data_IF_415875802485
#
_entry.id   IF_415875802485
#
_cell.length_a   1.000
_cell.length_b   1.000
_cell.length_c   1.000
_cell.angle_alpha   90.00
_cell.angle_beta   90.00
_cell.angle_gamma   90.00
#
_symmetry.space_group_name_H-M   'P 1'
#
loop_
_entity.id
_entity.type
_entity.pdbx_description
1 polymer ?
#
# COMPACT_ATOMS: atom_id res chain seq x y z
N UNK A 1 -10.48 7.35 -27.20
CA UNK A 1 -10.22 8.57 -26.31
C UNK A 1 -7.95 9.03 -26.70
N UNK A 2 -8.24 9.95 -26.97
CA UNK A 2 -6.41 10.14 -27.10
C UNK A 2 -6.16 10.53 -25.96
N UNK A 3 -5.33 9.68 -25.19
CA UNK A 3 -4.43 10.41 -24.48
C UNK A 3 -2.81 11.19 -24.47
N UNK A 4 -3.08 12.22 -24.51
CA UNK A 4 -1.89 13.53 -24.17
C UNK A 4 -1.45 13.12 -23.38
N UNK A 5 -0.29 12.27 -23.80
CA UNK A 5 1.07 11.77 -22.51
C UNK A 5 1.67 13.62 -22.82
N UNK A 6 1.51 13.84 -21.34
CA UNK A 6 1.85 15.18 -21.02
C UNK A 6 3.27 15.06 -20.72
N UNK A 7 4.59 14.66 -20.93
CA UNK A 7 5.89 13.94 -20.24
C UNK A 7 6.11 15.38 -19.49
N UNK A 8 5.62 15.73 -18.34
CA UNK A 8 6.27 16.63 -17.55
C UNK A 8 7.45 15.63 -16.95
N UNK A 9 9.07 15.88 -17.03
CA UNK A 9 9.70 15.69 -15.96
C UNK A 9 9.36 15.71 -14.82
N UNK A 10 9.37 14.62 -14.18
CA UNK A 10 9.08 14.52 -12.74
C UNK A 10 10.57 14.38 -12.43
N UNK A 11 10.82 15.36 -11.89
CA UNK A 11 12.49 15.22 -11.56
C UNK A 11 12.29 14.82 -10.13
N UNK A 12 13.10 14.44 -9.14
CA UNK A 12 13.58 13.60 -8.12
C UNK A 12 13.18 14.63 -6.96
N UNK A 13 11.47 14.67 -6.88
CA UNK A 13 10.88 15.63 -5.68
C UNK A 13 10.22 14.99 -4.83
N UNK A 14 10.51 15.18 -3.53
CA UNK A 14 9.96 14.93 -2.34
C UNK A 14 9.14 15.91 -2.01
N UNK A 15 8.00 16.05 -1.43
CA UNK A 15 7.11 16.78 -0.57
C UNK A 15 6.22 15.82 0.60
N UNK A 16 6.26 16.19 1.50
CA UNK A 16 6.22 15.43 3.14
C UNK A 16 4.52 16.48 3.18
N UNK A 17 3.69 15.97 3.53
CA UNK A 17 2.48 16.33 4.38
C UNK A 17 2.67 16.42 5.88
N UNK A 18 3.00 17.14 6.40
CA UNK A 18 3.58 16.71 7.66
C UNK A 18 3.19 18.29 8.32
N UNK A 19 2.97 18.48 9.32
CA UNK A 19 3.41 19.99 10.31
C UNK A 19 4.83 19.95 10.42
N UNK A 20 5.13 21.27 9.89
CA UNK A 20 6.76 21.58 10.08
C UNK A 20 7.20 21.68 11.50
N UNK A 21 6.98 21.96 12.50
CA UNK A 21 6.64 21.84 13.52
C UNK A 21 7.53 20.09 14.52
N UNK A 22 7.05 19.40 14.02
CA UNK A 22 7.00 17.97 14.03
C UNK A 22 8.58 17.52 13.36
N UNK A 23 8.33 17.67 12.18
CA UNK A 23 10.11 17.63 11.10
C UNK A 23 10.69 18.36 11.82
N UNK A 24 11.20 19.68 12.18
CA UNK A 24 11.75 20.15 13.25
C UNK A 24 12.03 19.82 14.09
N UNK A 25 11.09 19.16 14.86
CA UNK A 25 11.62 18.48 15.87
C UNK A 25 12.61 16.86 15.68
N UNK A 26 12.16 16.49 15.07
CA UNK A 26 12.96 15.15 13.97
C UNK A 26 14.12 15.37 13.90
N UNK A 27 14.20 16.46 13.02
CA UNK A 27 15.75 17.23 12.47
C UNK A 27 16.63 17.30 13.63
N UNK A 28 15.93 17.72 14.64
CA UNK A 28 17.02 17.80 15.99
C UNK A 28 17.54 17.03 16.12
N UNK A 29 16.35 15.78 16.96
CA UNK A 29 16.39 14.26 17.41
C UNK A 29 17.82 13.69 16.83
N UNK A 30 17.69 14.06 15.36
CA UNK A 30 18.40 13.32 14.63
C UNK A 30 20.08 13.92 14.75
N UNK A 31 20.29 15.09 15.00
CA UNK A 31 21.16 15.95 14.89
C UNK A 31 21.70 16.67 13.34
N UNK A 32 20.29 16.93 12.43
CA UNK A 32 20.22 17.18 11.10
C UNK A 32 20.20 18.40 10.34
N UNK A 33 20.33 19.34 11.78
CA UNK A 33 20.11 20.67 11.61
C UNK A 33 20.53 21.41 10.71
N UNK A 34 21.84 20.76 10.21
CA UNK A 34 23.14 21.65 9.20
C UNK A 34 22.67 21.02 7.57
N UNK A 35 21.93 19.73 7.87
CA UNK A 35 21.98 18.81 6.56
C UNK A 35 20.86 18.98 5.34
N UNK A 36 19.85 18.93 6.73
CA UNK A 36 18.38 18.84 6.09
C UNK A 36 17.24 20.39 6.40
N UNK A 37 17.13 21.64 5.30
CA UNK A 37 16.47 22.32 4.80
C UNK A 37 14.93 22.37 4.43
N UNK A 38 14.14 22.66 5.44
CA UNK A 38 12.83 22.65 5.42
C UNK A 38 12.32 24.21 4.12
N UNK A 39 11.99 24.16 3.14
CA UNK A 39 11.56 24.52 2.23
C UNK A 39 9.83 24.36 2.21
N UNK A 40 9.05 25.59 2.63
CA UNK A 40 7.47 25.35 2.80
C UNK A 40 7.41 25.92 0.98
N UNK A 41 5.82 24.94 0.71
CA UNK A 41 5.37 25.13 -0.59
C UNK A 41 3.62 24.92 -0.08
N UNK A 42 2.74 25.43 -1.69
CA UNK A 42 1.18 24.70 -1.29
C UNK A 42 1.46 23.86 -2.32
N UNK A 43 0.53 22.87 -1.80
CA UNK A 43 0.33 21.88 -2.94
C UNK A 43 -1.35 21.89 -3.86
N UNK A 44 -1.40 23.86 -3.46
CA UNK A 44 -2.38 23.95 -4.27
C UNK A 44 -1.90 24.28 -5.77
N UNK A 45 -0.41 24.87 -5.83
CA UNK A 45 0.08 25.13 -7.08
C UNK A 45 0.05 24.60 -7.81
N UNK A 46 0.08 25.02 -9.34
CA UNK A 46 0.35 24.24 -10.66
C UNK A 46 1.87 23.49 -11.10
N UNK A 47 2.26 24.07 -9.99
CA UNK A 47 3.78 23.77 -10.33
C UNK A 47 4.83 24.06 -9.24
N UNK A 48 5.54 22.67 -9.02
CA UNK A 48 6.08 22.81 -7.76
C UNK A 48 7.94 23.35 -7.78
N UNK A 49 8.63 23.49 -7.29
CA UNK A 49 9.82 24.34 -7.54
C UNK A 49 10.75 23.13 -7.71
N UNK A 50 11.69 23.23 -8.50
CA UNK A 50 12.81 21.86 -8.48
C UNK A 50 13.65 21.22 -7.13
N UNK A 51 13.87 20.43 -6.65
CA UNK A 51 14.18 20.25 -5.13
C UNK A 51 16.09 19.88 -5.60
N UNK A 52 16.58 20.74 -4.47
CA UNK A 52 18.01 20.56 -4.46
C UNK A 52 18.45 19.93 -3.28
N UNK A 53 19.49 18.88 -3.49
CA UNK A 53 19.97 18.14 -2.39
C UNK A 53 20.30 18.85 -0.77
N UNK A 54 19.00 17.49 -0.38
CA UNK A 54 19.08 18.38 1.34
C UNK A 54 18.49 19.59 1.63
N UNK A 55 16.97 19.48 1.04
CA UNK A 55 15.85 20.23 0.85
C UNK A 55 14.76 19.76 0.55
N UNK A 56 14.20 19.28 1.93
CA UNK A 56 12.74 18.76 1.97
C UNK A 56 11.68 20.07 1.79
N UNK A 57 10.52 19.41 0.62
CA UNK A 57 9.23 20.12 0.69
C UNK A 57 8.53 19.90 1.75
N UNK A 58 7.60 20.89 2.11
CA UNK A 58 6.98 21.24 3.07
C UNK A 58 5.83 21.71 3.22
N UNK A 59 4.22 20.72 2.68
CA UNK A 59 3.10 21.84 3.07
C UNK A 59 2.78 21.87 4.49
N UNK A 60 2.42 23.06 5.13
CA UNK A 60 1.95 22.93 6.47
C UNK A 60 0.47 22.29 6.48
N UNK A 61 0.23 21.39 7.28
CA UNK A 61 -1.07 20.92 7.61
C UNK A 61 -1.66 21.24 8.78
N UNK A 62 -3.11 21.58 9.07
CA UNK A 62 -3.73 22.57 9.90
C UNK A 62 -2.51 23.26 10.79
N UNK A 63 -1.81 24.29 10.08
CA UNK A 63 -0.91 25.46 10.98
C UNK A 63 -1.54 25.69 12.45
N UNK A 64 -2.63 25.51 12.69
CA UNK A 64 -3.61 25.93 13.60
C UNK A 64 -2.94 25.29 15.05
N UNK A 65 -2.99 24.05 14.54
CA UNK A 65 -2.08 22.69 15.77
C UNK A 65 -1.13 23.34 15.80
N UNK A 66 -0.95 23.31 17.24
CA UNK A 66 0.40 23.45 17.77
C UNK A 66 0.52 22.17 18.22
N UNK A 67 1.55 21.16 17.40
CA UNK A 67 2.33 19.88 17.56
C UNK A 67 3.63 20.15 18.66
N UNK A 68 4.14 21.06 18.61
CA UNK A 68 5.51 21.49 19.50
C UNK A 68 5.19 20.63 20.78
N UNK A 69 4.26 21.57 21.37
CA UNK A 69 3.79 20.87 22.63
C UNK A 69 3.39 19.11 23.12
N UNK A 70 3.47 18.61 21.77
CA UNK A 70 2.85 17.11 22.17
C UNK A 70 4.10 16.13 22.58
N UNK A 71 3.42 15.61 23.53
CA UNK A 71 4.67 14.63 24.11
C UNK A 71 4.83 13.25 23.31
N UNK A 72 6.17 13.44 23.21
CA UNK A 72 6.04 11.84 22.03
C UNK A 72 5.79 10.74 22.35
N UNK A 73 5.34 9.71 21.68
CA UNK A 73 4.46 8.65 21.95
C UNK A 73 2.99 8.63 23.00
N UNK A 74 2.62 9.43 22.44
CA UNK A 74 1.21 9.63 22.78
C UNK A 74 0.17 9.92 21.49
N UNK A 75 -0.55 8.86 21.90
CA UNK A 75 -1.99 9.30 21.67
C UNK A 75 -3.12 10.40 21.81
N UNK A 76 -2.86 11.46 20.62
CA UNK A 76 -3.99 12.46 20.81
C UNK A 76 -4.93 13.16 20.02
N UNK A 77 -5.96 13.79 20.38
CA UNK A 77 -6.44 14.35 19.49
C UNK A 77 -5.78 15.35 17.79
N UNK A 78 -5.54 15.92 18.85
CA UNK A 78 -4.96 16.96 17.60
C UNK A 78 -3.74 16.45 16.85
N UNK A 79 -3.03 15.58 17.31
CA UNK A 79 -1.93 14.66 16.19
C UNK A 79 -2.84 13.67 15.60
N UNK A 80 -4.42 12.95 15.44
CA UNK A 80 -5.11 12.42 14.87
C UNK A 80 -5.77 13.23 13.60
N UNK A 81 -5.98 14.30 14.20
CA UNK A 81 -6.68 15.60 13.40
C UNK A 81 -5.58 15.85 12.03
N UNK A 82 -4.17 16.41 12.38
CA UNK A 82 -3.46 16.51 11.60
C UNK A 82 -3.29 15.50 10.76
N UNK A 83 -2.91 13.85 10.89
CA UNK A 83 -2.90 12.98 10.51
C UNK A 83 -3.86 13.17 9.53
N UNK A 84 -5.06 12.76 10.11
CA UNK A 84 -6.06 12.42 8.76
C UNK A 84 -6.37 13.78 7.53
N UNK A 85 -5.82 14.91 7.93
CA UNK A 85 -5.96 15.73 7.14
C UNK A 85 -4.92 16.02 5.75
N UNK A 86 -3.55 15.41 6.37
CA UNK A 86 -2.39 14.62 5.97
C UNK A 86 -2.93 13.78 4.74
N UNK A 87 -3.39 12.60 4.69
CA UNK A 87 -3.99 11.36 4.25
C UNK A 87 -4.88 12.08 3.30
N UNK A 88 -5.96 13.53 3.35
CA UNK A 88 -7.02 14.02 2.57
C UNK A 88 -6.01 14.49 1.84
N UNK A 89 -5.29 15.79 2.02
CA UNK A 89 -4.72 16.57 0.77
C UNK A 89 -3.95 15.95 0.22
N UNK A 90 -3.19 15.05 0.20
CA UNK A 90 -2.09 13.60 -0.10
C UNK A 90 -3.04 13.22 -1.29
N UNK A 91 -4.08 12.78 -0.61
CA UNK A 91 -5.02 11.80 -1.54
C UNK A 91 -5.45 13.07 -2.79
N UNK A 92 -6.17 13.86 -2.42
CA UNK A 92 -6.48 15.00 -3.34
C UNK A 92 -5.33 15.35 -4.44
N UNK A 93 -4.53 15.81 -3.99
CA UNK A 93 -2.92 15.98 -5.15
C UNK A 93 -2.55 14.99 -5.76
N UNK A 94 -3.04 13.43 -5.61
CA UNK A 94 -2.83 12.53 -6.14
C UNK A 94 -4.05 12.48 -7.36
N UNK A 95 -5.00 12.36 -6.99
CA UNK A 95 -6.41 12.10 -7.32
C UNK A 95 -6.56 13.43 -8.54
N UNK A 96 -6.19 14.77 -8.19
CA UNK A 96 -5.76 15.58 -9.18
C UNK A 96 -4.52 15.69 -10.19
N UNK A 97 -4.06 14.56 -10.02
CA UNK A 97 -2.98 14.56 -11.04
C UNK A 97 -1.65 15.09 -10.58
N UNK A 98 -1.81 16.07 -9.58
CA UNK A 98 -0.69 16.53 -9.12
C UNK A 98 0.83 16.02 -9.01
N UNK A 99 0.34 14.77 -7.95
CA UNK A 99 1.35 13.81 -7.54
C UNK A 99 1.15 12.81 -8.09
N UNK A 100 1.79 11.71 -8.34
CA UNK A 100 2.34 10.28 -8.88
C UNK A 100 1.60 9.15 -7.95
N UNK A 101 1.74 9.54 -6.82
CA UNK A 101 1.84 8.54 -5.35
C UNK A 101 1.73 9.31 -4.47
N UNK A 102 1.14 8.15 -3.33
CA UNK A 102 1.23 8.43 -1.73
C UNK A 102 2.20 7.92 -1.30
N UNK A 103 3.04 8.11 -0.08
CA UNK A 103 3.81 7.59 0.49
C UNK A 103 3.13 7.79 2.04
N UNK A 104 2.57 6.70 2.46
CA UNK A 104 2.02 7.19 4.07
C UNK A 104 3.07 6.29 5.09
N UNK A 105 3.31 7.19 6.00
CA UNK A 105 3.90 6.78 7.32
C UNK A 105 2.88 6.21 8.76
N UNK A 106 2.82 5.53 9.05
CA UNK A 106 1.82 4.64 9.85
C UNK A 106 0.80 5.51 10.91
N UNK A 107 -0.27 5.06 11.17
CA UNK A 107 -1.39 6.04 11.64
C UNK A 107 -2.03 5.41 12.67
N UNK A 108 -2.49 6.17 13.84
CA UNK A 108 -3.16 5.62 14.92
C UNK A 108 -4.33 5.68 14.78
N UNK A 109 -5.04 4.24 14.87
CA UNK A 109 -6.70 4.18 14.87
C UNK A 109 -7.45 4.83 15.72
N UNK A 110 -6.80 5.05 16.96
CA UNK A 110 -7.70 5.79 18.43
C UNK A 110 -7.57 7.15 17.81
N UNK A 111 -6.31 7.73 17.73
CA UNK A 111 -5.94 9.06 17.53
C UNK A 111 -6.68 10.01 16.40
N UNK A 112 -7.39 8.99 15.85
CA UNK A 112 -8.04 9.65 14.33
C UNK A 112 -9.84 9.37 14.81
N UNK A 113 -9.92 8.52 15.78
CA UNK A 113 -11.14 8.45 16.50
C UNK A 113 -11.55 9.46 17.20
N UNK A 114 -10.45 9.80 18.36
CA UNK A 114 -10.20 10.73 19.52
C UNK A 114 -10.62 12.45 18.25
N UNK A 115 -10.10 12.60 17.15
CA UNK A 115 -9.95 13.79 16.07
C UNK A 115 -11.61 13.60 15.37
N UNK A 116 -12.28 12.88 15.80
CA UNK A 116 -13.51 12.80 15.20
C UNK A 116 -13.57 12.25 13.80
N UNK A 117 -12.34 11.77 12.67
CA UNK A 117 -11.97 11.24 11.47
C UNK A 117 -13.13 10.10 11.40
N UNK A 118 -14.11 9.51 10.84
CA UNK A 118 -15.12 8.34 10.86
C UNK A 118 -14.56 7.47 9.99
N UNK A 119 -13.17 7.10 10.02
CA UNK A 119 -11.97 6.03 9.33
C UNK A 119 -11.39 5.38 10.29
N UNK A 120 -11.33 4.02 9.94
CA UNK A 120 -10.23 3.16 11.32
C UNK A 120 -8.77 3.51 10.61
N UNK A 121 -8.73 3.97 9.52
CA UNK A 121 -7.26 3.90 8.73
C UNK A 121 -7.56 4.52 7.33
N UNK A 122 -5.84 4.09 6.80
CA UNK A 122 -5.91 5.00 5.74
C UNK A 122 -6.71 4.37 4.34
N UNK A 123 -6.84 3.36 4.56
CA UNK A 123 -7.83 2.65 3.27
C UNK A 123 -9.08 2.63 3.34
N UNK A 124 -9.65 2.88 4.14
CA UNK A 124 -10.89 3.48 4.05
C UNK A 124 -11.22 4.83 3.87
N UNK A 125 -10.34 5.96 4.63
CA UNK A 125 -9.99 7.39 4.23
C UNK A 125 -10.07 6.80 2.76
N UNK A 126 -9.07 6.37 2.12
CA UNK A 126 -8.48 6.79 0.78
C UNK A 126 -9.67 5.86 -0.21
N UNK A 127 -10.37 4.99 0.10
CA UNK A 127 -11.56 4.61 -0.95
C UNK A 127 -12.43 5.38 -0.35
N UNK A 128 -12.79 5.94 0.62
CA UNK A 128 -13.62 6.84 0.46
C UNK A 128 -13.39 8.28 -0.30
N UNK A 129 -12.10 8.67 0.10
CA UNK A 129 -11.61 9.74 -1.09
C UNK A 129 -11.82 9.65 -2.46
N UNK A 130 -11.36 8.00 -3.04
CA UNK A 130 -11.25 8.00 -3.92
C UNK A 130 -12.85 7.44 -4.58
N UNK A 131 -13.65 7.20 -4.11
CA UNK A 131 -14.97 6.71 -4.49
C UNK A 131 -16.23 8.33 -4.69
N UNK A 132 -15.80 9.11 -3.37
CA UNK A 132 -16.08 10.50 -3.92
C UNK A 132 -15.75 11.34 -5.10
N UNK A 133 -14.79 10.96 -5.46
CA UNK A 133 -13.69 11.63 -6.60
C UNK A 133 -14.19 11.03 -7.91
N UNK A 134 -14.43 9.70 -7.87
CA UNK A 134 -15.26 9.34 -8.76
C UNK A 134 -16.94 9.28 -9.27
N UNK A 135 -17.25 10.03 -8.15
CA UNK A 135 -19.09 9.86 -7.88
C UNK A 135 -19.64 8.31 -8.32
N UNK A 136 -18.68 7.53 -7.62
CA UNK A 136 -19.52 6.12 -7.22
C UNK A 136 -19.58 5.94 -6.04
N UNK A 137 -20.08 4.90 -5.46
CA UNK A 137 -20.49 4.51 -4.55
C UNK A 137 -19.01 3.63 -3.62
N UNK A 138 -18.46 3.55 -2.10
CA UNK A 138 -17.33 3.29 -1.39
C UNK A 138 -17.47 1.63 -2.09
N UNK A 139 -18.60 0.90 -1.54
CA UNK A 139 -19.50 -0.70 -2.33
C UNK A 139 -18.63 -1.12 -3.89
N UNK A 140 -18.73 -0.22 -4.61
CA UNK A 140 -18.43 -0.43 -6.55
C UNK A 140 -16.66 -0.49 -6.42
N UNK A 141 -16.24 0.50 -5.37
CA UNK A 141 -14.71 0.16 -5.03
C UNK A 141 -14.26 -0.73 -4.58
N UNK A 142 -14.14 -1.75 -4.44
CA UNK A 142 -13.53 -2.79 -3.57
C UNK A 142 -12.15 -2.50 -3.77
N UNK A 143 -10.96 -2.43 -2.43
CA UNK A 143 -9.96 -2.53 -2.61
C UNK A 143 -9.00 -3.59 -2.45
N UNK A 144 -8.31 -3.97 -2.51
CA UNK A 144 -7.14 -5.08 -1.86
C UNK A 144 -6.06 -5.18 -1.55
N UNK A 145 -5.07 -5.41 0.03
CA UNK A 145 -4.36 -5.45 0.36
C UNK A 145 -3.12 -6.35 -0.26
N UNK A 146 -1.92 -5.99 -0.89
CA UNK A 146 -1.15 -6.49 -0.96
C UNK A 146 -0.17 -6.34 -0.18
N UNK A 147 1.00 -7.04 0.05
CA UNK A 147 2.42 -7.31 1.10
C UNK A 147 3.06 -7.84 -0.04
N UNK A 148 4.34 -6.58 -0.45
CA UNK A 148 5.23 -6.53 -1.43
C UNK A 148 6.74 -6.53 -1.17
N UNK A 149 7.55 -7.54 -1.21
CA UNK A 149 9.05 -7.37 -1.37
C UNK A 149 9.31 -7.27 -2.33
N UNK A 150 10.70 -7.05 -2.76
CA UNK A 150 11.45 -7.39 -4.08
C UNK A 150 11.37 -8.92 -4.33
N UNK A 151 11.47 -9.87 -3.62
CA UNK A 151 11.45 -10.99 -3.59
C UNK A 151 9.81 -11.90 -3.82
N UNK A 152 8.90 -11.56 -3.51
CA UNK A 152 7.71 -11.97 -3.19
C UNK A 152 6.51 -10.70 -3.08
N UNK A 153 5.55 -10.93 -3.98
CA UNK A 153 4.65 -10.10 -3.72
C UNK A 153 2.98 -10.97 -3.86
N UNK A 154 2.05 -10.39 -2.23
CA UNK A 154 1.08 -11.42 -2.12
C UNK A 154 -0.37 -10.68 -2.12
N UNK A 155 -1.48 -10.63 -2.91
CA UNK A 155 -2.67 -10.33 -2.66
C UNK A 155 -3.37 -11.35 -1.90
N UNK A 156 -4.46 -10.56 -0.59
CA UNK A 156 -5.69 -11.30 0.06
C UNK A 156 -6.57 -11.31 -0.24
N UNK A 157 -7.37 -12.34 0.05
CA UNK A 157 -9.01 -12.54 -0.59
C UNK A 157 -9.55 -11.93 0.74
N UNK A 158 -8.84 -12.18 2.07
CA UNK A 158 -9.30 -11.77 3.07
C UNK A 158 -8.98 -11.37 3.97
N UNK A 159 -8.38 -10.14 4.57
CA UNK A 159 -7.85 -9.25 5.98
C UNK A 159 -8.55 -9.22 7.09
N UNK A 160 -8.12 -9.04 8.26
CA UNK A 160 -8.33 -9.26 9.66
C UNK A 160 -9.80 -9.71 10.14
N UNK A 161 -10.05 -11.12 9.26
CA UNK A 161 -11.02 -11.95 9.90
C UNK A 161 -10.29 -13.00 10.80
N UNK A 162 -11.36 -13.41 11.86
CA UNK A 162 -11.23 -14.72 12.14
C UNK A 162 -11.23 -15.64 11.28
N UNK A 163 -10.20 -17.06 11.46
CA UNK A 163 -9.93 -17.94 10.43
C UNK A 163 -10.95 -18.61 10.00
N UNK A 164 -12.23 -19.07 10.39
CA UNK A 164 -13.46 -19.41 10.91
C UNK A 164 -14.46 -17.93 9.72
N UNK A 165 -14.16 -16.85 9.67
CA UNK A 165 -15.05 -16.36 8.78
C UNK A 165 -14.17 -15.88 7.36
N UNK A 166 -12.94 -16.16 7.64
CA UNK A 166 -12.34 -15.88 6.54
C UNK A 166 -12.34 -17.21 5.60
N UNK A 167 -12.26 -18.53 6.04
CA UNK A 167 -13.28 -19.45 4.87
C UNK A 167 -14.23 -19.05 4.65
N UNK A 168 -15.48 -18.37 5.16
CA UNK A 168 -16.82 -17.87 4.64
C UNK A 168 -16.38 -16.95 3.37
N UNK A 169 -15.15 -16.08 3.81
CA UNK A 169 -15.03 -14.66 2.53
C UNK A 169 -14.42 -15.57 2.07
N UNK A 170 -14.29 -16.51 1.26
CA UNK A 170 -13.55 -17.36 0.18
C UNK A 170 -14.64 -18.00 -0.65
N UNK A 171 -15.57 -16.92 -1.06
CA UNK A 171 -16.33 -16.96 -2.22
C UNK A 171 -16.06 -16.79 -3.61
N UNK A 172 -16.56 -17.23 -4.94
CA UNK A 172 -16.43 -16.93 -6.22
C UNK A 172 -16.02 -15.75 -6.76
N UNK A 173 -17.26 -14.56 -6.49
CA UNK A 173 -17.41 -13.32 -6.05
C UNK A 173 -16.10 -12.63 -5.55
N UNK A 174 -15.78 -13.10 -4.43
CA UNK A 174 -14.77 -11.71 -3.76
C UNK A 174 -13.34 -12.94 -4.41
N UNK A 175 -13.42 -13.88 -4.87
CA UNK A 175 -12.07 -14.25 -5.83
C UNK A 175 -12.18 -13.53 -6.97
N UNK A 176 -12.59 -13.51 -7.96
CA UNK A 176 -13.19 -12.92 -8.91
C UNK A 176 -12.99 -11.18 -9.02
N UNK A 177 -13.44 -10.67 -8.33
CA UNK A 177 -12.80 -9.28 -7.92
C UNK A 177 -11.51 -9.46 -7.36
N UNK A 178 -11.08 -9.92 -6.58
CA UNK A 178 -9.49 -9.78 -6.09
C UNK A 178 -8.94 -10.17 -7.43
N UNK A 179 -8.98 -11.37 -8.60
CA UNK A 179 -7.81 -11.35 -9.52
C UNK A 179 -8.41 -10.41 -10.24
N UNK A 180 -9.12 -9.74 -10.49
CA UNK A 180 -9.50 -8.37 -11.34
C UNK A 180 -8.67 -7.53 -11.05
N UNK A 181 -8.97 -7.01 -9.78
CA UNK A 181 -8.10 -5.81 -9.37
C UNK A 181 -6.27 -6.10 -9.81
N UNK A 182 -5.92 -7.34 -8.86
CA UNK A 182 -4.68 -7.75 -9.22
C UNK A 182 -3.88 -7.53 -10.50
N UNK A 183 -4.74 -7.94 -11.03
CA UNK A 183 -4.55 -8.16 -12.57
C UNK A 183 -4.29 -6.75 -12.79
N UNK A 184 -5.39 -5.98 -12.56
CA UNK A 184 -5.20 -4.40 -13.38
C UNK A 184 -4.42 -3.42 -12.65
N UNK A 185 -4.35 -3.72 -11.54
CA UNK A 185 -3.15 -2.91 -10.80
C UNK A 185 -1.35 -3.53 -11.52
N UNK A 186 -1.50 -4.94 -10.96
CA UNK A 186 -0.15 -5.04 -11.72
C UNK A 186 0.36 -5.34 -13.02
N UNK A 187 -1.01 -4.68 -13.87
CA UNK A 187 -0.55 -4.89 -15.47
C UNK A 187 -0.43 -3.20 -15.51
N UNK A 188 -0.70 -2.24 -14.65
CA UNK A 188 0.24 -1.04 -14.82
C UNK A 188 1.19 -0.99 -14.41
N UNK A 189 1.36 -1.89 -13.64
CA UNK A 189 3.05 -1.48 -12.92
C UNK A 189 4.29 -2.32 -13.76
N UNK A 190 3.79 -3.55 -14.29
CA UNK A 190 4.59 -4.40 -15.34
C UNK A 190 4.97 -3.84 -16.47
N UNK A 191 3.36 -3.49 -17.12
CA UNK A 191 3.47 -2.52 -18.25
C UNK A 191 3.10 -4.21 -19.13
N UNK A 192 3.01 -4.90 -18.40
CA UNK A 192 2.25 -6.17 -18.88
C UNK A 192 1.40 -6.86 -18.25
N UNK A 193 0.64 -8.02 -18.49
CA UNK A 193 -0.24 -8.74 -17.94
C UNK A 193 0.65 -9.75 -16.78
N UNK A 194 0.00 -9.51 -15.52
CA UNK A 194 0.97 -10.34 -14.54
C UNK A 194 0.45 -12.12 -14.68
N UNK A 195 1.72 -12.79 -14.36
CA UNK A 195 1.33 -14.63 -14.24
C UNK A 195 0.82 -14.36 -12.65
N UNK A 196 -0.25 -14.93 -12.76
CA UNK A 196 -1.02 -14.82 -11.04
C UNK A 196 -0.92 -16.46 -10.23
N UNK A 197 -0.36 -16.76 -9.65
CA UNK A 197 -0.55 -18.08 -8.86
C UNK A 197 -1.31 -17.82 -8.06
N UNK A 198 -2.56 -18.80 -7.73
CA UNK A 198 -3.68 -18.64 -6.39
C UNK A 198 -3.24 -19.83 -5.73
N UNK A 199 -3.41 -19.56 -4.48
CA UNK A 199 -3.22 -20.45 -3.35
C UNK A 199 -4.41 -21.39 -3.05
N UNK A 200 -4.03 -22.85 -2.98
CA UNK A 200 -5.41 -23.27 -2.37
C UNK A 200 -5.71 -22.74 -1.14
N UNK A 201 -6.95 -22.72 -0.13
CA UNK A 201 -7.76 -22.93 1.25
C UNK A 201 -6.92 -23.75 1.65
N UNK A 202 -7.18 -25.29 1.37
CA UNK A 202 -6.73 -26.64 1.95
C UNK A 202 -5.35 -26.75 1.93
N UNK A 203 -4.75 -27.94 2.68
CA UNK A 203 -3.47 -28.60 2.66
C UNK A 203 -3.62 -29.04 1.27
N UNK A 204 -2.29 -28.94 0.40
CA UNK A 204 -2.23 -29.79 -0.72
C UNK A 204 -2.86 -29.36 -1.99
N UNK A 205 -3.95 -27.89 -2.03
CA UNK A 205 -4.58 -27.93 -2.16
C UNK A 205 -6.45 -28.67 -2.36
N UNK A 206 -6.73 -29.41 -1.25
CA UNK A 206 -7.67 -30.10 -1.27
C UNK A 206 -7.62 -31.49 -1.26
N UNK A 207 -6.01 -32.10 -2.20
CA UNK A 207 -6.22 -33.03 -2.55
C UNK A 207 -7.48 -33.70 -3.13
N UNK A 208 -8.07 -33.50 -4.28
CA UNK A 208 -9.22 -34.11 -4.71
C UNK A 208 -10.18 -34.15 -4.02
N UNK A 209 -10.22 -33.38 -3.36
CA UNK A 209 -11.66 -33.09 -2.01
C UNK A 209 -11.31 -33.72 -0.97
N UNK A 210 -10.33 -34.23 -0.55
CA UNK A 210 -10.24 -35.79 0.82
C UNK A 210 -10.30 -34.76 1.93
N UNK A 211 -9.10 -33.55 1.81
CA UNK A 211 -8.97 -32.57 2.95
C UNK A 211 -9.82 -31.15 3.20
N UNK A 212 -10.97 -30.83 1.89
CA UNK A 212 -11.70 -30.04 1.51
C UNK A 212 -12.33 -29.70 0.27
N UNK A 213 -13.34 -29.55 0.13
CA UNK A 213 -13.66 -28.90 -1.22
C UNK A 213 -13.90 -27.81 -1.96
N UNK A 214 -13.38 -26.76 -1.25
CA UNK A 214 -13.31 -25.39 -1.58
C UNK A 214 -12.38 -25.16 -3.03
N UNK A 215 -11.33 -25.59 -2.92
CA UNK A 215 -10.77 -26.10 -3.99
C UNK A 215 -11.66 -26.56 -5.43
N UNK A 216 -12.53 -27.28 -5.07
CA UNK A 216 -13.14 -27.61 -6.79
C UNK A 216 -14.71 -27.19 -6.68
N UNK A 217 -15.17 -26.74 -5.33
CA UNK A 217 -16.69 -26.10 -5.49
C UNK A 217 -16.74 -24.46 -5.96
N UNK A 218 -15.29 -23.78 -5.38
CA UNK A 218 -15.47 -22.50 -5.41
C UNK A 218 -14.12 -22.23 -6.42
N UNK A 219 -13.11 -22.34 -5.96
CA UNK A 219 -11.83 -21.81 -6.36
C UNK A 219 -11.39 -21.88 -7.95
N UNK A 220 -11.15 -23.49 -8.21
CA UNK A 220 -11.10 -24.08 -9.72
C UNK A 220 -12.24 -23.25 -10.62
N UNK A 221 -13.27 -23.37 -10.44
CA UNK A 221 -14.44 -22.18 -10.48
C UNK A 221 -14.67 -21.19 -10.80
N UNK A 222 -13.61 -20.80 -10.22
CA UNK A 222 -13.33 -18.87 -9.98
C UNK A 222 -12.66 -18.82 -11.17
N UNK A 223 -11.22 -19.59 -10.88
CA UNK A 223 -9.67 -19.62 -12.33
C UNK A 223 -10.75 -19.67 -13.17
N UNK A 224 -11.67 -20.86 -13.57
CA UNK A 224 -11.74 -21.11 -14.70
C UNK A 224 -12.56 -19.46 -15.27
N UNK A 225 -13.59 -19.03 -14.84
CA UNK A 225 -14.38 -17.70 -15.21
C UNK A 225 -13.25 -16.35 -15.66
N UNK A 226 -12.42 -16.66 -14.58
CA UNK A 226 -10.68 -15.63 -14.79
C UNK A 226 -10.11 -15.87 -15.90
N UNK A 227 -9.82 -16.99 -16.71
CA UNK A 227 -9.13 -17.24 -17.58
C UNK A 227 -9.94 -16.84 -18.62
N UNK A 228 -11.26 -17.16 -19.04
CA UNK A 228 -12.57 -16.87 -19.50
C UNK A 228 -11.88 -15.38 -19.91
N UNK A 229 -12.17 -14.70 -19.07
CA UNK A 229 -11.96 -13.13 -19.11
C UNK A 229 -10.55 -12.59 -19.79
N UNK A 230 -9.90 -13.44 -19.85
CA UNK A 230 -8.44 -13.31 -20.50
C UNK A 230 -6.94 -13.09 -19.39
N UNK A 231 -8.12 -13.56 -18.39
CA UNK A 231 -6.67 -13.51 -16.86
C UNK A 231 -5.61 -14.28 -17.16
N UNK A 232 -4.59 -13.97 -17.04
CA UNK A 232 -3.34 -15.37 -17.10
C UNK A 232 -3.41 -15.60 -15.33
N UNK A 233 -4.18 -16.56 -14.81
CA UNK A 233 -4.24 -16.83 -13.61
C UNK A 233 -3.63 -18.77 -13.65
N UNK A 234 -3.00 -19.24 -12.64
CA UNK A 234 -3.22 -20.34 -12.62
C UNK A 234 -3.07 -21.03 -11.26
N UNK A 235 -3.75 -22.47 -11.14
CA UNK A 235 -3.82 -22.69 -9.25
C UNK A 235 -5.30 -23.43 -9.82
N UNK A 236 -6.02 -24.06 -8.76
CA UNK A 236 -5.37 -23.67 -7.07
C UNK A 236 -4.06 -24.51 -6.89
N UNK A 237 -2.84 -24.18 -6.28
CA UNK A 237 -1.67 -24.69 -6.02
C UNK A 237 -1.35 -24.72 -4.20
N UNK A 238 -1.00 -26.17 -4.19
CA UNK A 238 -0.36 -26.29 -3.03
C UNK A 238 -0.18 -24.70 -2.34
N UNK A 239 -0.60 -24.55 -0.95
CA UNK A 239 -0.35 -23.31 -0.19
C UNK A 239 1.23 -23.32 0.44
N UNK A 240 1.84 -24.53 0.64
CA UNK A 240 3.43 -24.84 1.09
C UNK A 240 4.15 -24.38 0.48
N UNK A 241 3.96 -24.61 -1.07
CA UNK A 241 4.49 -24.54 -2.14
C UNK A 241 4.91 -23.41 -2.92
N UNK A 242 3.62 -23.09 -3.47
CA UNK A 242 3.25 -21.28 -4.27
C UNK A 242 4.00 -20.48 -4.00
N UNK A 243 4.98 -20.23 -3.10
CA UNK A 243 5.23 -18.66 -2.51
C UNK A 243 6.80 -19.12 -2.86
N UNK A 244 7.16 -20.40 -2.62
CA UNK A 244 8.41 -20.85 -2.88
C UNK A 244 9.09 -20.41 -3.97
N UNK A 245 7.94 -21.36 -5.35
CA UNK A 245 7.49 -21.08 -7.03
C UNK A 245 7.51 -19.74 -7.50
N UNK A 246 7.16 -18.59 -6.58
CA UNK A 246 6.71 -17.41 -6.80
C UNK A 246 7.87 -16.41 -6.47
N UNK A 247 8.73 -17.29 -5.83
CA UNK A 247 9.94 -16.13 -4.63
C UNK A 247 10.91 -15.93 -6.11
N UNK A 248 11.46 -14.33 -6.10
CA UNK A 248 12.31 -13.74 -7.15
C UNK A 248 13.80 -14.07 -6.22
N UNK A 249 14.56 -14.55 -6.99
CA UNK A 249 16.19 -14.30 -6.16
C UNK A 249 17.05 -13.43 -7.85
N UNK A 250 18.40 -13.38 -6.88
CA UNK A 250 19.01 -12.87 -8.19
C UNK A 250 19.12 -13.69 -9.58
N UNK A 251 19.17 -15.11 -8.85
CA UNK A 251 19.45 -15.92 -10.59
C UNK A 251 17.93 -16.37 -11.31
N UNK A 252 17.03 -16.10 -10.57
CA UNK A 252 16.00 -16.71 -11.08
C UNK A 252 14.56 -15.85 -10.76
N UNK A 253 14.01 -15.78 -12.30
CA UNK A 253 12.43 -15.05 -11.87
C UNK A 253 11.42 -16.17 -11.53
N UNK A 254 10.53 -15.40 -10.72
CA UNK A 254 9.41 -16.37 -10.25
C UNK A 254 9.11 -16.76 -11.27
N UNK A 255 8.08 -18.11 -10.96
CA UNK A 255 7.30 -18.60 -11.93
C UNK A 255 6.11 -17.55 -11.95
N UNK A 256 5.65 -17.29 -11.00
CA UNK A 256 4.26 -16.09 -10.90
C UNK A 256 5.03 -14.67 -10.66
N UNK A 257 4.28 -13.73 -10.93
CA UNK A 257 4.51 -12.22 -10.61
C UNK A 257 4.02 -11.97 -9.21
N UNK A 258 2.84 -12.42 -8.88
CA UNK A 258 2.03 -12.24 -8.02
C UNK A 258 1.51 -13.29 -7.21
N UNK A 259 1.04 -13.98 -5.80
CA UNK A 259 0.11 -14.67 -5.86
C UNK A 259 -0.98 -14.28 -4.82
N UNK A 260 -2.00 -14.89 -5.30
CA UNK A 260 -3.37 -14.76 -4.45
C UNK A 260 -3.50 -15.43 -3.56
N UNK A 261 -3.26 -15.24 -2.20
CA UNK A 261 -3.94 -16.19 -1.25
C UNK A 261 -5.11 -15.70 -0.92
N UNK A 262 -5.98 -16.78 -0.03
CA UNK A 262 -7.16 -17.06 0.63
C UNK A 262 -6.98 -15.98 2.46
N UNK A 263 -6.73 -16.45 2.81
CA UNK A 263 -6.42 -15.25 4.38
C UNK A 263 -4.94 -14.42 5.01
N UNK A 264 -5.17 -13.68 5.64
CA UNK A 264 -4.07 -12.70 6.08
C UNK A 264 -2.44 -13.91 6.18
N UNK A 265 -2.93 -15.10 7.47
CA UNK A 265 -1.62 -15.40 7.94
C UNK A 265 -0.91 -15.87 6.19
N UNK A 266 -1.79 -16.88 5.42
CA UNK A 266 -1.15 -17.92 4.71
C UNK A 266 -0.58 -16.83 3.86
N UNK A 267 -0.74 -15.78 3.19
CA UNK A 267 -0.06 -14.61 2.48
C UNK A 267 0.99 -13.59 2.79
N UNK A 268 0.75 -13.52 4.98
CA UNK A 268 1.57 -12.79 4.90
C UNK A 268 2.97 -13.26 6.01
N UNK A 269 2.74 -14.87 6.03
CA UNK A 269 3.82 -15.30 7.52
C UNK A 269 5.13 -15.50 6.05
N UNK A 270 4.59 -15.98 4.62
CA UNK A 270 6.21 -16.43 4.00
C UNK A 270 6.85 -14.76 3.43
N UNK A 271 6.23 -13.79 3.64
CA UNK A 271 6.70 -12.33 3.15
C UNK A 271 7.68 -12.04 4.27
N UNK A 272 6.78 -12.35 5.47
CA UNK A 272 7.56 -11.45 6.82
C UNK A 272 8.72 -12.45 6.92
N UNK A 273 8.97 -13.80 6.85
CA UNK A 273 9.70 -14.46 6.95
C UNK A 273 10.98 -14.36 6.13
N UNK A 274 11.06 -13.55 4.89
CA UNK A 274 12.11 -13.00 3.90
C UNK A 274 12.69 -11.85 4.56
N UNK A 275 11.89 -11.02 5.26
CA UNK A 275 12.48 -9.89 5.79
C UNK A 275 11.50 -9.08 6.06
N UNK A 276 11.38 -8.37 7.39
CA UNK A 276 10.24 -6.95 7.71
C UNK A 276 10.84 -5.67 7.43
N UNK A 277 12.07 -5.63 7.45
CA UNK A 277 12.79 -4.32 6.40
C UNK A 277 11.91 -4.21 5.36
N UNK A 278 11.61 -4.73 4.39
CA UNK A 278 11.72 -4.52 3.05
C UNK A 278 10.33 -4.21 2.79
N UNK A 279 9.27 -5.24 3.53
CA UNK A 279 7.70 -5.10 3.70
C UNK A 279 7.60 -3.93 3.09
N UNK A 280 6.43 -3.87 2.21
CA UNK A 280 5.77 -2.98 1.41
C UNK A 280 4.44 -3.05 1.78
N UNK A 281 3.53 -2.20 2.43
CA UNK A 281 1.95 -2.46 2.15
C UNK A 281 1.51 -2.01 0.94
N UNK A 282 0.71 -2.57 0.29
CA UNK A 282 0.19 -1.86 -1.05
C UNK A 282 -1.44 -1.75 -1.30
N UNK A 283 -1.81 -1.32 -1.34
CA UNK A 283 -3.70 -0.71 -1.75
C UNK A 283 -3.18 -0.95 -3.11
N UNK A 284 -4.23 -1.74 -3.34
CA UNK A 284 -4.67 -2.02 -4.91
C UNK A 284 -6.20 -1.37 -4.90
N UNK A 285 -6.49 -1.37 -6.28
CA UNK A 285 -7.63 -1.01 -6.80
C UNK A 285 -8.54 0.87 -6.50
N UNK A 286 -7.43 0.86 -5.58
CA UNK A 286 -7.76 2.67 -5.67
C UNK A 286 -7.30 3.44 -7.42
N UNK A 287 -8.10 4.52 -7.77
CA UNK A 287 -7.37 5.07 -8.62
C UNK A 287 -6.16 5.81 -8.48
N UNK A 288 -5.40 6.05 -7.40
CA UNK A 288 -4.06 6.66 -6.67
C UNK A 288 -3.28 5.44 -6.59
N UNK A 289 -2.05 5.39 -6.88
CA UNK A 289 -1.01 4.76 -6.10
C UNK A 289 -0.96 4.89 -4.91
N UNK A 290 -0.70 3.76 -3.78
CA UNK A 290 -0.36 3.88 -2.45
C UNK A 290 0.09 3.17 -1.99
N UNK A 291 1.44 3.33 -1.28
CA UNK A 291 2.40 2.25 -0.31
C UNK A 291 2.69 2.82 0.67
N UNK A 292 2.87 1.74 1.44
CA UNK A 292 3.49 2.13 3.19
C UNK A 292 4.23 1.00 3.65
N UNK A 293 5.04 1.48 4.94
CA UNK A 293 5.86 0.86 5.75
C UNK A 293 4.64 -0.52 6.03
N UNK A 294 5.03 -1.72 6.63
CA UNK A 294 4.40 -3.33 7.22
C UNK A 294 4.37 -3.15 8.38
N UNK A 295 4.52 -1.78 9.32
CA UNK A 295 5.01 -1.85 10.65
C UNK A 295 3.72 -0.83 11.20
N UNK A 296 3.81 -0.79 12.83
CA UNK A 296 3.21 -0.10 13.59
C UNK A 296 3.99 1.46 13.57
N UNK A 297 3.14 2.23 14.42
CA UNK A 297 3.48 3.73 14.94
C UNK A 297 4.70 3.45 15.83
N UNK A 298 5.31 2.58 16.75
CA UNK A 298 6.39 2.28 17.46
C UNK A 298 6.78 3.50 17.77
N UNK A 299 5.35 3.63 19.29
CA UNK A 299 5.45 4.96 20.36
C UNK A 299 6.55 4.92 21.15
N UNK A 300 6.61 3.37 21.62
CA UNK A 300 8.00 3.74 22.11
C UNK A 300 9.58 4.27 21.47
N UNK A 301 9.43 4.04 20.60
CA UNK A 301 10.63 4.77 19.59
C UNK A 301 10.76 6.58 19.14
N UNK A 302 9.49 6.55 19.15
CA UNK A 302 9.28 8.17 19.13
C UNK A 302 9.62 9.20 19.99
N UNK A 303 11.14 10.48 19.17
CA UNK A 303 11.77 10.88 19.79
C UNK A 303 12.95 10.25 20.55
N UNK A 304 13.33 9.02 20.17
CA UNK A 304 14.48 8.56 20.45
C UNK A 304 15.77 8.34 19.25
N UNK A 305 15.38 8.88 18.44
CA UNK A 305 16.65 9.03 17.44
C UNK A 305 16.81 7.60 16.73
N UNK A 306 15.95 6.16 17.13
CA UNK A 306 16.43 4.74 17.20
C UNK A 306 15.66 4.16 15.83
N UNK A 307 14.68 4.86 15.56
CA UNK A 307 13.73 4.18 14.55
C UNK A 307 14.30 4.21 13.15
N UNK A 308 13.99 3.13 13.04
CA UNK A 308 14.84 2.47 11.54
C UNK A 308 13.92 3.32 10.18
N UNK A 309 14.19 3.97 9.10
CA UNK A 309 13.60 4.59 7.83
C UNK A 309 13.70 3.46 7.00
N UNK A 310 14.23 2.27 7.29
CA UNK A 310 14.19 1.14 5.30
C UNK A 310 13.03 0.49 4.99
N UNK A 311 12.05 0.42 6.31
CA UNK A 311 10.54 0.14 5.60
C UNK A 311 10.13 1.38 5.04
N UNK A 312 10.39 2.31 5.23
CA UNK A 312 9.99 3.35 5.00
C UNK A 312 10.59 3.96 3.22
N UNK A 313 11.64 4.19 3.21
CA UNK A 313 12.37 4.04 2.25
C UNK A 313 12.25 3.13 1.00
N UNK A 314 11.51 1.80 1.74
CA UNK A 314 11.45 0.42 0.70
C UNK A 314 10.09 0.78 0.16
N UNK A 315 9.05 1.41 1.01
CA UNK A 315 7.58 1.88 0.32
C UNK A 315 7.49 3.01 -1.07
N UNK A 316 8.35 4.21 -0.51
CA UNK A 316 9.39 5.30 -1.64
C UNK A 316 9.97 4.45 -2.68
N UNK A 317 11.03 3.78 -2.48
CA UNK A 317 11.45 3.31 -3.62
C UNK A 317 10.47 2.64 -4.59
N UNK A 318 9.66 1.59 -3.92
CA UNK A 318 8.25 0.88 -4.89
C UNK A 318 7.67 1.61 -5.01
N UNK A 319 6.82 2.86 -4.88
CA UNK A 319 5.99 3.87 -5.11
C UNK A 319 6.82 4.46 -6.55
N UNK A 320 8.00 4.33 -6.72
CA UNK A 320 9.02 5.02 -7.45
C UNK A 320 8.42 4.76 -8.94
N UNK A 321 9.15 3.26 -8.60
CA UNK A 321 8.82 1.93 -9.63
C UNK A 321 7.45 1.27 -10.27
N UNK A 322 6.44 1.69 -9.17
CA UNK A 322 4.88 1.68 -10.10
C UNK A 322 4.54 2.61 -10.64
N UNK A 323 5.12 4.06 -10.15
CA UNK A 323 5.41 5.00 -11.37
C UNK A 323 5.98 5.43 -12.33
N UNK A 324 6.41 4.54 -12.44
CA UNK A 324 7.42 4.02 -13.77
C UNK A 324 8.30 5.43 -13.80
N UNK A 325 9.23 5.56 -12.73
CA UNK A 325 10.30 6.60 -12.69
C UNK A 325 11.55 5.75 -12.48
N UNK A 326 11.33 4.45 -12.13
CA UNK A 326 12.70 3.69 -11.91
C UNK A 326 12.20 2.35 -12.61
N UNK A 327 12.54 2.00 -14.07
CA UNK A 327 12.76 0.78 -14.34
C UNK A 327 13.81 -0.33 -13.92
N UNK A 328 13.14 -0.94 -13.37
CA UNK A 328 14.05 -2.40 -12.94
C UNK A 328 15.10 -2.85 -13.89
N UNK A 329 16.40 -2.51 -13.57
CA UNK A 329 17.35 -2.83 -13.89
C UNK A 329 17.77 -4.44 -14.65
#
# INVERSE_FOLDING_TARGET
>A
FSSRRRHTRCSRDWSSDVCSSDLERARSVLNLDGAVRFQTMDMNQDVWPSASGGVLRVHPVAPEVALSDLAWGQVGRAAGHVAGQSVRLAAQACLSGRALGLVTAPIHKQALDLAGVPFPGHTELLQHASATHLGVSVQDMPVRMMLATPALRTVLVSIHLSLRDAIQAVTRENLLTTLRITHESESRWLGRAPRIGVAGLNPHAGEGGLMGREELDIIAPALQQARSLGLDVSGPHAPDTVFMRARRTQDQAGEFDVVVAMYHDQGLIPIKYLGLDEGVNVTLGLPLLRTSPDHGTAFDLAGTGRASPASLLAAWAMARQMAGLERSA
#
